data_IF_937786045845
#
_entry.id   IF_937786045845
#
_cell.length_a   1.000
_cell.length_b   1.000
_cell.length_c   1.000
_cell.angle_alpha   90.00
_cell.angle_beta   90.00
_cell.angle_gamma   90.00
#
_symmetry.space_group_name_H-M   'P 1'
#
loop_
_entity.id
_entity.type
_entity.pdbx_description
1 polymer ?
#
# COMPACT_ATOMS: atom_id res chain seq x y z
N UNK A 1 34.68 4.92 11.58
CA UNK A 1 34.55 5.29 10.69
C UNK A 1 33.45 6.46 10.21
N UNK A 2 32.37 6.08 10.59
CA UNK A 2 30.92 6.93 10.10
C UNK A 2 30.91 8.22 10.89
N UNK A 3 31.69 8.26 12.29
CA UNK A 3 31.96 9.21 12.65
C UNK A 3 33.19 10.37 12.48
N UNK A 4 33.58 9.44 11.52
CA UNK A 4 34.90 10.15 11.16
C UNK A 4 34.84 10.85 9.58
N UNK A 5 33.94 9.83 8.54
CA UNK A 5 33.54 10.04 7.55
C UNK A 5 32.23 10.36 6.88
N UNK A 6 31.34 10.28 7.88
CA UNK A 6 30.20 10.28 7.50
C UNK A 6 29.30 11.60 7.18
N UNK A 7 29.97 12.52 6.67
CA UNK A 7 30.04 13.94 6.45
C UNK A 7 29.71 14.28 4.96
N UNK A 8 30.39 13.29 4.38
CA UNK A 8 29.99 13.40 2.80
C UNK A 8 28.96 12.29 2.44
N UNK A 9 28.15 11.52 3.12
CA UNK A 9 27.14 10.27 2.89
C UNK A 9 25.97 11.20 2.57
N UNK A 10 25.02 10.47 1.41
CA UNK A 10 23.80 10.94 1.18
C UNK A 10 23.13 9.94 1.77
N UNK A 11 23.59 8.76 1.61
CA UNK A 11 22.12 7.48 1.81
C UNK A 11 23.03 6.51 2.99
N UNK A 12 22.13 6.60 4.08
CA UNK A 12 22.79 5.08 5.33
C UNK A 12 21.35 4.04 4.96
N UNK A 13 22.11 2.94 4.54
CA UNK A 13 20.84 2.08 4.61
C UNK A 13 21.57 1.06 5.64
N UNK A 14 20.72 0.64 6.62
CA UNK A 14 20.95 -0.22 8.07
C UNK A 14 19.73 -0.52 8.53
N UNK A 15 19.20 -1.44 7.64
CA UNK A 15 18.17 -1.88 7.97
C UNK A 15 18.57 -3.17 8.51
N UNK A 16 17.39 -3.92 9.20
CA UNK A 16 17.91 -5.69 9.77
C UNK A 16 19.27 -5.48 9.81
N UNK A 17 19.72 -4.76 10.73
CA UNK A 17 21.65 -5.29 11.78
C UNK A 17 21.36 -4.71 12.95
N UNK A 18 20.36 -4.81 13.79
CA UNK A 18 19.96 -5.28 15.27
C UNK A 18 20.64 -4.18 16.12
N UNK A 19 20.88 -3.16 15.18
CA UNK A 19 20.91 -1.98 15.72
C UNK A 19 20.23 -1.40 16.83
N UNK A 20 21.05 -1.20 18.18
CA UNK A 20 19.91 -0.40 19.31
C UNK A 20 20.14 1.18 19.82
N UNK A 21 21.35 1.69 19.49
CA UNK A 21 21.31 2.71 19.40
C UNK A 21 22.11 3.63 17.97
N UNK A 22 21.81 5.16 17.95
CA UNK A 22 22.61 6.01 16.76
C UNK A 22 22.98 7.07 17.13
N UNK A 23 22.93 7.48 18.45
CA UNK A 23 23.42 8.67 19.08
C UNK A 23 24.78 9.11 18.70
N UNK A 24 25.42 8.08 19.18
CA UNK A 24 26.94 9.13 19.04
C UNK A 24 27.60 9.15 16.88
N UNK A 25 26.36 8.90 16.03
CA UNK A 25 26.78 8.54 14.79
C UNK A 25 26.10 9.98 13.98
N UNK A 26 24.99 9.84 14.27
CA UNK A 26 23.84 10.71 13.40
C UNK A 26 24.45 12.00 13.38
N UNK A 27 25.28 12.90 14.36
CA UNK A 27 25.46 14.32 14.62
C UNK A 27 26.75 14.49 13.14
N UNK A 28 27.15 13.41 12.87
CA UNK A 28 27.81 13.45 11.75
C UNK A 28 27.53 13.12 10.42
N UNK A 29 26.15 12.99 10.33
CA UNK A 29 25.78 12.23 9.19
C UNK A 29 24.90 13.83 8.25
N UNK A 30 25.30 15.12 8.39
CA UNK A 30 24.71 16.14 8.00
C UNK A 30 24.22 16.56 6.43
N UNK A 31 24.74 15.43 5.82
CA UNK A 31 24.40 15.61 4.45
C UNK A 31 23.53 14.07 3.85
N UNK A 32 23.15 13.62 4.96
CA UNK A 32 22.19 12.42 4.28
C UNK A 32 20.89 13.00 3.95
N UNK A 33 20.34 12.49 3.39
CA UNK A 33 19.01 12.66 2.27
C UNK A 33 18.45 11.46 2.66
N UNK A 34 18.66 10.30 2.77
CA UNK A 34 17.72 8.52 2.69
C UNK A 34 18.53 8.26 4.23
N UNK A 35 17.69 8.07 5.02
CA UNK A 35 17.87 6.80 6.51
C UNK A 35 17.31 5.58 6.73
N UNK A 36 18.01 4.53 6.14
CA UNK A 36 17.55 3.24 6.62
C UNK A 36 17.57 2.93 7.46
N UNK A 37 16.42 2.77 9.00
CA UNK A 37 17.46 1.75 10.04
C UNK A 37 15.70 1.02 10.85
N UNK A 38 15.11 0.51 9.62
CA UNK A 38 14.09 -0.38 9.86
C UNK A 38 14.72 -1.82 10.27
N UNK A 39 13.19 -2.41 10.97
CA UNK A 39 13.68 -3.98 11.32
C UNK A 39 14.89 -3.71 12.48
N UNK A 40 15.65 -3.13 13.14
CA UNK A 40 16.18 -2.61 14.17
C UNK A 40 15.73 -3.22 15.75
N UNK A 41 16.44 -2.72 16.37
CA UNK A 41 15.87 -2.84 18.16
C UNK A 41 15.99 -1.10 18.73
N UNK A 42 16.08 -0.09 18.05
CA UNK A 42 15.96 1.08 18.68
C UNK A 42 14.86 1.26 19.44
N UNK A 43 15.13 1.66 20.77
CA UNK A 43 14.35 1.71 22.06
C UNK A 43 13.71 3.47 21.74
N UNK A 44 14.77 3.99 21.20
CA UNK A 44 14.91 5.83 21.03
C UNK A 44 15.55 6.20 20.04
N UNK A 45 14.84 7.30 19.39
CA UNK A 45 15.69 8.25 18.32
C UNK A 45 16.33 9.35 19.00
N UNK A 46 17.41 9.80 19.11
CA UNK A 46 18.05 10.58 19.72
C UNK A 46 17.66 12.37 18.91
N UNK A 47 17.53 13.14 19.71
CA UNK A 47 17.84 14.55 19.15
C UNK A 47 18.45 14.99 18.26
N UNK A 48 19.15 14.36 18.08
CA UNK A 48 20.59 14.98 17.22
C UNK A 48 19.75 14.78 15.22
N UNK A 49 18.93 13.63 15.65
CA UNK A 49 17.80 13.79 14.12
C UNK A 49 17.91 15.13 13.35
N UNK A 50 17.79 16.42 14.19
CA UNK A 50 17.04 17.48 13.47
C UNK A 50 18.11 18.13 12.99
N UNK A 51 19.57 17.48 13.54
CA UNK A 51 20.90 18.20 12.74
C UNK A 51 20.56 17.61 11.43
N UNK A 52 19.88 16.54 10.68
CA UNK A 52 19.80 16.27 9.54
C UNK A 52 18.72 17.15 8.82
N UNK A 53 19.06 18.64 8.40
CA UNK A 53 18.40 19.42 7.60
C UNK A 53 18.03 18.80 6.28
N UNK A 54 18.94 18.43 5.59
CA UNK A 54 18.89 17.64 4.28
C UNK A 54 18.18 16.33 4.04
N UNK A 55 17.47 15.51 5.17
CA UNK A 55 17.20 14.16 5.43
C UNK A 55 15.77 14.35 4.05
N UNK A 56 15.22 13.69 3.50
CA UNK A 56 13.97 13.68 2.80
C UNK A 56 13.33 12.47 2.99
N UNK A 57 14.01 11.29 3.33
CA UNK A 57 13.30 10.03 3.74
C UNK A 57 14.02 9.40 5.42
N UNK A 58 13.08 8.83 6.09
CA UNK A 58 13.24 8.17 7.31
C UNK A 58 12.40 7.04 7.49
N UNK A 59 13.52 5.36 7.52
CA UNK A 59 12.52 4.70 7.65
C UNK A 59 13.38 3.91 8.64
N UNK A 60 11.80 4.18 10.07
CA UNK A 60 12.54 3.42 11.55
C UNK A 60 11.46 2.54 12.03
N UNK A 61 10.60 1.75 10.89
CA UNK A 61 9.96 1.23 10.97
C UNK A 61 10.14 -0.54 11.25
N UNK A 62 9.62 -1.14 12.33
CA UNK A 62 9.86 -2.24 12.59
C UNK A 62 10.86 -2.71 13.90
N UNK A 63 10.75 -1.25 14.55
CA UNK A 63 11.56 -1.22 16.06
C UNK A 63 10.94 -0.80 17.38
N UNK A 64 11.70 -0.43 18.42
CA UNK A 64 11.08 -0.22 19.74
C UNK A 64 10.88 0.87 20.05
N UNK A 65 10.42 1.82 19.15
CA UNK A 65 10.09 3.50 19.64
C UNK A 65 9.21 3.53 20.06
N UNK A 66 9.33 4.24 21.54
CA UNK A 66 8.15 4.76 22.57
C UNK A 66 7.50 6.00 22.09
N UNK A 67 8.66 6.73 21.66
CA UNK A 67 8.39 8.09 20.94
C UNK A 67 9.26 8.74 19.68
N UNK A 68 8.86 9.65 19.20
CA UNK A 68 9.60 10.20 18.59
C UNK A 68 10.36 11.86 19.06
N UNK A 69 11.47 12.16 18.91
CA UNK A 69 11.89 13.41 19.62
C UNK A 69 11.60 14.22 18.99
N UNK A 70 11.18 15.65 20.13
CA UNK A 70 11.01 17.12 18.79
C UNK A 70 11.53 18.14 18.29
N UNK A 71 12.79 17.44 18.32
CA UNK A 71 13.76 17.96 17.26
C UNK A 71 13.91 17.38 15.73
N UNK A 72 12.89 16.33 15.45
CA UNK A 72 12.50 15.81 14.33
C UNK A 72 11.91 17.17 13.44
N UNK A 73 10.94 17.41 13.94
CA UNK A 73 10.22 18.89 13.57
C UNK A 73 11.61 19.82 12.97
N UNK A 74 12.48 19.67 13.35
CA UNK A 74 13.88 20.55 12.24
C UNK A 74 14.21 19.84 10.99
N UNK A 75 14.28 18.83 10.25
CA UNK A 75 14.14 18.21 9.61
C UNK A 75 13.19 18.79 8.28
N UNK A 76 13.50 20.05 7.91
CA UNK A 76 12.58 20.79 7.00
C UNK A 76 12.58 20.36 5.65
N UNK A 77 13.32 19.31 4.78
CA UNK A 77 13.52 18.42 3.47
C UNK A 77 12.94 17.42 3.80
N UNK A 78 12.30 16.71 5.28
CA UNK A 78 11.92 15.47 5.43
C UNK A 78 9.83 15.11 4.55
N UNK A 79 10.16 14.72 3.38
CA UNK A 79 9.16 14.46 2.63
C UNK A 79 8.61 13.00 2.94
N UNK A 80 8.97 12.00 3.56
CA UNK A 80 8.14 10.79 4.02
C UNK A 80 9.23 10.43 5.36
N UNK A 81 8.22 9.91 6.45
CA UNK A 81 8.39 9.47 7.68
C UNK A 81 7.61 8.05 7.65
N UNK A 82 8.18 6.63 7.88
CA UNK A 82 8.22 5.84 8.13
C UNK A 82 7.96 5.00 9.54
N UNK A 83 6.95 5.37 10.76
CA UNK A 83 7.70 4.69 11.64
C UNK A 83 6.36 3.53 12.40
N UNK A 84 5.91 3.07 11.31
CA UNK A 84 5.11 2.09 11.38
C UNK A 84 5.50 0.66 12.25
N UNK A 85 4.77 0.14 13.18
CA UNK A 85 5.44 -1.14 13.88
C UNK A 85 6.24 -1.08 14.83
N UNK A 86 5.94 0.28 15.24
CA UNK A 86 7.13 0.50 16.59
C UNK A 86 5.53 0.69 17.33
N UNK A 87 5.93 1.27 18.98
CA UNK A 87 5.72 1.40 20.39
C UNK A 87 5.37 2.74 20.86
N UNK A 88 4.87 3.83 19.45
CA UNK A 88 4.86 5.42 20.01
C UNK A 88 3.09 5.28 20.30
N UNK A 89 3.15 6.33 21.38
CA UNK A 89 2.06 6.06 22.51
C UNK A 89 1.86 8.21 21.95
N UNK A 90 2.72 8.81 21.17
CA UNK A 90 1.99 10.16 20.82
C UNK A 90 2.86 10.88 20.37
N UNK A 91 2.64 11.34 19.05
CA UNK A 91 3.78 11.90 18.47
C UNK A 91 3.98 13.82 18.92
N UNK A 92 4.92 14.11 18.62
CA UNK A 92 5.61 15.28 19.01
C UNK A 92 4.79 16.28 18.31
N UNK A 93 4.54 17.73 18.83
CA UNK A 93 3.81 18.39 18.43
C UNK A 93 4.94 19.25 17.40
N UNK A 94 5.90 19.05 17.42
CA UNK A 94 7.19 19.84 16.31
C UNK A 94 7.05 19.12 15.35
N UNK A 95 6.26 18.02 15.28
CA UNK A 95 6.26 17.20 13.52
C UNK A 95 5.56 18.11 12.83
N UNK A 96 4.62 18.85 13.39
CA UNK A 96 3.62 19.49 12.40
C UNK A 96 4.49 20.67 11.93
N UNK A 97 5.33 21.23 12.35
CA UNK A 97 6.10 22.11 11.44
C UNK A 97 6.68 21.64 10.65
N UNK A 98 6.84 20.30 9.72
CA UNK A 98 7.42 19.85 8.84
C UNK A 98 7.07 20.39 7.52
N UNK A 99 7.40 21.63 6.79
CA UNK A 99 6.84 21.86 5.77
C UNK A 99 6.34 21.20 4.29
N UNK A 100 6.83 20.00 4.43
CA UNK A 100 7.21 19.15 3.07
C UNK A 100 6.86 17.66 2.96
N UNK A 101 6.61 17.44 4.50
CA UNK A 101 5.61 15.90 4.69
C UNK A 101 4.78 15.66 3.68
N UNK A 102 4.99 14.84 2.94
CA UNK A 102 3.71 14.00 1.53
C UNK A 102 3.48 12.72 3.03
N UNK A 103 4.22 12.01 2.91
CA UNK A 103 3.62 10.57 3.49
C UNK A 103 4.12 10.27 4.82
N UNK A 104 3.00 10.35 6.05
CA UNK A 104 3.31 9.47 7.28
C UNK A 104 2.67 8.36 7.46
N UNK A 105 3.40 7.45 7.92
CA UNK A 105 3.13 5.93 8.30
C UNK A 105 3.15 5.73 9.84
N UNK A 106 2.36 5.19 10.63
CA UNK A 106 2.50 4.93 12.11
C UNK A 106 1.17 3.67 12.33
N UNK A 107 0.96 2.98 11.14
CA UNK A 107 -0.01 2.10 11.59
C UNK A 107 1.11 0.97 12.52
N UNK A 108 0.20 0.72 13.41
CA UNK A 108 0.74 -0.59 14.48
C UNK A 108 1.40 -0.19 15.38
N UNK A 109 1.37 1.25 15.97
CA UNK A 109 1.71 1.78 16.77
C UNK A 109 0.72 1.48 17.93
N UNK A 110 1.04 2.71 19.52
CA UNK A 110 -0.16 2.77 20.61
C UNK A 110 -0.64 4.00 20.59
N UNK A 111 -0.72 4.74 19.45
CA UNK A 111 -0.71 6.34 19.55
C UNK A 111 -2.79 6.03 20.07
N UNK A 112 -3.01 7.01 20.83
CA UNK A 112 -4.33 6.63 21.24
C UNK A 112 -5.11 8.19 21.68
N UNK A 113 -5.93 8.17 22.39
CA UNK A 113 -7.02 9.53 22.72
C UNK A 113 -7.93 9.92 21.37
N UNK A 114 -7.71 11.27 21.74
CA UNK A 114 -9.22 11.74 20.30
C UNK A 114 -8.01 12.25 18.97
N UNK A 115 -8.78 11.57 17.87
CA UNK A 115 -8.31 12.03 16.34
C UNK A 115 -8.02 13.20 16.22
N UNK A 116 -9.72 14.02 16.65
CA UNK A 116 -9.27 15.19 16.60
C UNK A 116 -8.30 16.03 17.34
N UNK A 117 -8.11 15.92 18.29
CA UNK A 117 -6.91 16.31 19.30
C UNK A 117 -5.67 16.21 18.31
N UNK A 118 -4.96 14.63 17.88
CA UNK A 118 -4.11 14.79 17.61
C UNK A 118 -4.41 15.24 15.86
N UNK A 119 -5.08 15.37 14.66
CA UNK A 119 -5.49 16.50 13.69
C UNK A 119 -4.85 17.78 14.33
N UNK A 120 -5.76 18.63 15.56
CA UNK A 120 -5.52 19.93 15.81
C UNK A 120 -4.15 20.14 16.00
N UNK A 121 -2.99 19.62 16.35
CA UNK A 121 -2.31 19.34 17.38
C UNK A 121 -0.90 19.23 16.21
N UNK A 122 -0.97 18.22 15.31
CA UNK A 122 -0.23 17.78 14.52
C UNK A 122 -0.53 18.24 13.00
N UNK A 123 -1.60 16.78 12.32
CA UNK A 123 -1.91 16.51 11.02
C UNK A 123 -2.45 17.89 10.24
N UNK A 124 -2.96 18.37 10.51
CA UNK A 124 -3.62 19.88 10.21
C UNK A 124 -2.57 20.89 9.31
N UNK A 125 -1.51 20.90 10.21
CA UNK A 125 -0.25 21.28 9.67
C UNK A 125 0.44 20.97 8.25
N UNK A 126 0.38 19.72 8.46
CA UNK A 126 1.06 19.04 7.80
C UNK A 126 0.90 18.68 5.84
N UNK A 127 1.70 19.08 4.83
CA UNK A 127 0.88 18.83 3.09
C UNK A 127 0.93 17.45 2.93
N UNK A 128 0.35 16.41 4.41
CA UNK A 128 0.10 15.20 4.13
C UNK A 128 -0.60 15.05 2.63
N UNK A 129 -0.03 13.68 1.08
CA UNK A 129 -0.43 12.62 0.43
C UNK A 129 -1.04 11.97 0.83
N UNK A 130 -0.06 11.17 1.93
CA UNK A 130 -0.48 9.82 2.41
C UNK A 130 -0.42 9.73 4.14
N UNK A 131 -0.91 9.39 4.50
CA UNK A 131 -1.23 8.95 5.93
C UNK A 131 -2.00 7.57 6.66
N UNK A 132 -1.00 6.82 7.08
CA UNK A 132 -1.48 5.48 7.42
C UNK A 132 -1.49 5.38 9.05
N UNK A 133 -2.67 5.43 10.00
CA UNK A 133 -2.94 5.27 11.28
C UNK A 133 -3.29 4.14 11.46
N UNK A 134 -3.88 3.20 11.03
CA UNK A 134 -4.60 2.02 11.04
C UNK A 134 -3.82 1.74 12.38
N UNK A 135 -4.36 0.15 12.91
CA UNK A 135 -3.59 -0.47 14.49
C UNK A 135 -3.25 0.25 15.44
N UNK A 136 -3.78 1.56 15.63
CA UNK A 136 -4.24 2.15 16.76
C UNK A 136 -4.55 2.38 17.84
N UNK A 137 -4.33 2.60 19.04
CA UNK A 137 -5.59 2.87 20.10
C UNK A 137 -6.24 4.48 19.90
N UNK A 138 -6.97 4.73 18.73
CA UNK A 138 -8.01 5.81 18.83
C UNK A 138 -9.50 5.58 19.43
N UNK A 139 -10.01 6.10 20.11
CA UNK A 139 -11.67 6.51 20.53
C UNK A 139 -12.69 5.87 19.12
N UNK A 140 -13.18 5.43 19.23
CA UNK A 140 -14.41 4.56 18.16
C UNK A 140 -15.37 5.98 17.46
N UNK A 141 -15.77 6.49 18.39
CA UNK A 141 -16.91 7.58 18.16
C UNK A 141 -16.31 8.82 17.45
N UNK A 142 -15.15 9.60 17.15
CA UNK A 142 -14.70 10.85 16.73
C UNK A 142 -14.50 10.43 15.54
N UNK A 143 -14.12 9.27 15.09
CA UNK A 143 -14.12 8.67 13.16
C UNK A 143 -14.96 8.71 12.59
N UNK A 144 -16.10 8.91 12.93
CA UNK A 144 -17.23 9.28 12.18
C UNK A 144 -17.75 11.03 12.02
N UNK A 145 -16.82 11.98 12.81
CA UNK A 145 -17.18 12.82 12.55
C UNK A 145 -16.05 13.62 11.81
N UNK A 146 -15.22 13.19 11.54
CA UNK A 146 -13.96 13.64 10.42
C UNK A 146 -14.65 13.28 9.12
N UNK A 147 -15.19 12.12 8.79
CA UNK A 147 -15.74 11.67 7.61
C UNK A 147 -16.84 12.82 7.21
N UNK A 148 -17.68 13.16 8.44
CA UNK A 148 -18.27 14.10 8.17
C UNK A 148 -18.43 15.33 7.88
N UNK A 149 -17.13 16.24 8.46
CA UNK A 149 -16.50 17.20 8.13
C UNK A 149 -15.85 17.59 6.84
N UNK A 150 -15.22 16.79 6.95
CA UNK A 150 -14.10 16.61 5.34
C UNK A 150 -15.30 16.53 3.85
N UNK A 151 -16.38 16.50 4.52
CA UNK A 151 -17.91 16.34 3.44
C UNK A 151 -18.82 17.79 3.59
N UNK A 152 -18.77 17.80 4.52
CA UNK A 152 -19.89 19.12 4.87
C UNK A 152 -19.20 20.59 4.82
N UNK A 153 -17.64 20.83 4.62
CA UNK A 153 -17.52 22.16 4.42
C UNK A 153 -17.18 23.04 3.00
N UNK A 154 -17.50 22.31 1.91
CA UNK A 154 -17.37 22.90 0.83
C UNK A 154 -18.49 22.97 0.03
N UNK A 155 -19.83 22.90 0.32
CA UNK A 155 -20.68 22.91 -0.52
C UNK A 155 -21.74 24.36 -0.58
N UNK A 156 -20.98 25.62 -0.18
CA UNK A 156 -21.13 27.20 -0.59
C UNK A 156 -20.21 27.90 0.08
N UNK A 157 -20.34 28.24 -1.39
CA UNK A 157 -19.87 30.06 -2.16
C UNK A 157 -17.85 30.33 -1.44
N UNK A 158 -17.60 29.91 -2.70
CA UNK A 158 -16.66 31.43 -3.21
C UNK A 158 -16.01 31.01 -4.48
N UNK A 159 -16.53 31.76 -5.44
CA UNK A 159 -15.81 31.43 -6.76
C UNK A 159 -14.86 32.42 -7.11
N UNK A 160 -13.76 31.86 -8.07
CA UNK A 160 -12.59 32.41 -8.44
C UNK A 160 -11.32 32.47 -8.05
N UNK A 161 -10.00 31.81 -8.97
CA UNK A 161 -8.81 31.40 -8.75
C UNK A 161 -8.00 30.65 -8.11
N UNK A 162 -7.99 29.42 -8.60
CA UNK A 162 -6.37 29.05 -8.44
C UNK A 162 -6.04 27.98 -7.22
N UNK A 163 -5.53 27.06 -7.52
CA UNK A 163 -4.99 25.88 -6.90
C UNK A 163 -4.92 25.73 -5.79
N UNK A 164 -5.69 25.08 -4.83
CA UNK A 164 -4.95 24.02 -3.73
C UNK A 164 -5.94 22.66 -3.85
N UNK A 165 -4.22 21.85 -3.99
CA UNK A 165 -5.29 20.29 -4.10
C UNK A 165 -5.60 19.87 -2.25
N UNK A 166 -7.06 19.58 -2.14
CA UNK A 166 -7.58 18.82 -1.18
C UNK A 166 -7.03 17.42 -1.04
N UNK A 167 -6.01 17.26 -0.24
CA UNK A 167 -5.72 15.53 -0.26
C UNK A 167 -7.04 14.86 0.98
N UNK A 168 -6.99 13.39 0.59
CA UNK A 168 -8.33 12.62 0.47
C UNK A 168 -7.36 11.49 1.53
N UNK A 169 -7.73 11.68 2.88
CA UNK A 169 -7.24 10.72 3.72
C UNK A 169 -8.36 9.41 4.05
N UNK A 170 -7.06 8.57 3.73
CA UNK A 170 -8.01 7.37 4.06
C UNK A 170 -7.86 6.78 5.80
N UNK A 171 -9.22 6.54 6.11
CA UNK A 171 -8.97 5.76 7.87
C UNK A 171 -9.09 4.76 7.68
N UNK A 172 -8.22 4.07 7.88
CA UNK A 172 -8.03 2.47 8.58
C UNK A 172 -8.74 1.97 9.97
N UNK A 173 -9.73 1.36 10.08
CA UNK A 173 -10.18 1.40 11.07
C UNK A 173 -9.88 -0.13 12.09
N UNK A 174 -10.07 -0.21 13.04
CA UNK A 174 -9.60 -1.55 14.04
C UNK A 174 -10.49 -2.23 14.96
N UNK A 175 -10.51 -3.42 14.69
CA UNK A 175 -11.08 -4.23 15.61
C UNK A 175 -12.69 -4.18 15.53
N UNK A 176 -13.05 -5.18 14.86
CA UNK A 176 -14.41 -5.99 15.30
C UNK A 176 -13.50 -8.14 15.28
N UNK A 177 -14.72 -8.53 16.58
CA UNK A 177 -14.48 -10.08 16.81
C UNK A 177 -14.22 -10.77 15.55
N UNK A 178 -12.99 -11.44 14.99
CA UNK A 178 -12.67 -12.97 14.45
C UNK A 178 -14.14 -13.70 14.60
N UNK A 179 -14.45 -13.90 13.35
CA UNK A 179 -15.71 -15.98 13.87
C UNK A 179 -14.67 -16.70 14.67
N UNK A 180 -15.41 -17.26 15.49
CA UNK A 180 -14.71 -18.36 16.52
C UNK A 180 -13.57 -19.49 16.11
N UNK A 181 -13.69 -19.74 14.40
CA UNK A 181 -12.43 -20.16 13.93
C UNK A 181 -11.55 -20.00 13.32
N UNK A 182 -11.35 -18.49 13.36
CA UNK A 182 -10.20 -17.72 13.24
C UNK A 182 -9.25 -17.17 14.55
N UNK A 183 -9.55 -17.30 16.00
CA UNK A 183 -9.05 -17.13 16.84
C UNK A 183 -7.92 -17.61 17.66
N UNK A 184 -7.75 -18.56 16.59
CA UNK A 184 -6.10 -19.12 17.51
C UNK A 184 -5.32 -18.84 16.11
N UNK A 185 -5.50 -18.58 15.02
CA UNK A 185 -4.46 -18.43 14.05
C UNK A 185 -3.66 -17.08 13.27
N UNK A 186 -4.66 -15.71 13.73
CA UNK A 186 -4.55 -14.25 13.01
C UNK A 186 -4.63 -13.15 14.41
N UNK A 187 -4.79 -13.68 15.60
CA UNK A 187 -4.78 -12.67 16.68
C UNK A 187 -3.65 -11.80 16.89
N UNK A 188 -2.47 -12.42 16.40
CA UNK A 188 -1.18 -11.83 16.57
C UNK A 188 -0.68 -11.27 15.36
N UNK A 189 -1.55 -11.17 13.99
CA UNK A 189 -1.08 -10.72 13.05
C UNK A 189 -2.43 -10.02 12.08
N UNK A 190 -2.88 -8.89 12.84
CA UNK A 190 -4.16 -8.56 12.31
C UNK A 190 -3.70 -7.24 12.05
N UNK A 191 -3.54 -7.48 10.30
CA UNK A 191 -3.17 -6.28 9.60
C UNK A 191 -4.30 -5.52 9.11
N UNK A 192 -4.40 -4.13 9.46
CA UNK A 192 -5.50 -2.74 8.96
C UNK A 192 -5.02 -2.58 7.49
N UNK A 193 -6.23 -2.49 6.57
CA UNK A 193 -5.94 -2.54 5.09
C UNK A 193 -6.49 -0.77 5.08
N UNK A 194 -5.76 0.14 4.45
CA UNK A 194 -6.45 1.56 3.93
C UNK A 194 -7.24 1.33 3.01
N UNK A 195 -8.65 1.24 2.95
CA UNK A 195 -9.68 1.11 1.96
C UNK A 195 -9.35 2.79 1.41
N UNK A 196 -9.36 3.25 0.38
CA UNK A 196 -9.16 4.22 -0.19
C UNK A 196 -10.31 4.51 -1.44
N UNK A 197 -11.74 5.01 -1.15
CA UNK A 197 -12.29 5.10 -2.05
C UNK A 197 -12.21 6.68 -2.61
N UNK A 198 -11.98 6.82 -4.07
CA UNK A 198 -12.01 8.34 -4.48
C UNK A 198 -13.34 8.38 -4.81
N UNK A 199 -13.93 9.36 -4.35
CA UNK A 199 -15.57 10.17 -4.23
C UNK A 199 -15.72 10.79 -5.88
N UNK A 200 -16.31 10.06 -6.32
CA UNK A 200 -17.29 10.81 -7.31
C UNK A 200 -18.29 11.79 -7.29
N UNK A 201 -18.53 13.08 -7.66
CA UNK A 201 -19.34 13.76 -7.39
C UNK A 201 -20.67 13.16 -6.85
N UNK A 202 -21.04 13.64 -5.94
CA UNK A 202 -22.84 12.86 -5.05
C UNK A 202 -23.78 12.18 -6.30
N UNK A 203 -23.87 10.43 -6.36
CA UNK A 203 -25.15 10.39 -6.76
C UNK A 203 -25.16 9.52 -7.65
N UNK A 204 -24.09 9.34 -8.54
CA UNK A 204 -24.21 8.33 -10.06
C UNK A 204 -22.78 7.56 -9.22
N UNK A 205 -23.31 5.96 -9.16
CA UNK A 205 -22.29 5.23 -9.59
C UNK A 205 -21.45 4.61 -10.59
N UNK A 206 -20.81 4.41 -10.73
CA UNK A 206 -19.85 3.85 -11.71
C UNK A 206 -20.61 2.55 -12.78
N UNK A 207 -20.19 2.14 -13.73
CA UNK A 207 -20.74 1.14 -14.14
C UNK A 207 -19.69 -0.23 -14.35
N UNK A 208 -18.58 0.24 -13.86
CA UNK A 208 -17.16 -0.58 -13.58
C UNK A 208 -16.59 -0.18 -12.39
N UNK A 209 -16.55 -1.03 -11.79
CA UNK A 209 -15.22 -1.06 -10.34
C UNK A 209 -14.49 -1.90 -10.62
N UNK A 210 -13.22 -1.01 -10.69
CA UNK A 210 -11.24 -1.75 -10.21
C UNK A 210 -11.20 -1.73 -9.01
N UNK A 211 -11.07 -2.95 -8.82
CA UNK A 211 -10.32 -3.18 -7.64
C UNK A 211 -8.53 -3.71 -7.69
N UNK A 212 -7.72 -2.30 -7.15
CA UNK A 212 -6.61 -2.59 -7.58
C UNK A 212 -5.76 -2.88 -6.00
N UNK A 213 -4.75 -4.18 -6.24
CA UNK A 213 -3.95 -4.21 -5.20
C UNK A 213 -2.66 -3.48 -5.68
N UNK A 214 -2.38 -3.10 -4.21
CA UNK A 214 -1.07 -2.30 -4.17
C UNK A 214 0.06 -3.37 -3.81
N UNK A 215 1.13 -3.46 -4.70
CA UNK A 215 2.38 -4.09 -4.32
C UNK A 215 2.85 -2.99 -3.58
N UNK A 216 4.03 -2.85 -2.37
CA UNK A 216 4.45 -2.40 -1.71
C UNK A 216 4.09 -1.02 -1.29
N UNK A 217 3.81 -0.70 0.26
CA UNK A 217 3.97 0.27 1.15
C UNK A 217 2.47 0.98 0.79
N UNK A 218 1.92 0.95 2.54
CA UNK A 218 0.58 2.02 2.30
C UNK A 218 0.90 3.33 1.95
N UNK A 219 -0.04 4.12 0.97
CA UNK A 219 0.70 5.44 -0.14
C UNK A 219 0.70 4.87 -1.29
N UNK A 220 0.90 3.84 -1.79
CA UNK A 220 1.08 3.61 -3.15
C UNK A 220 0.13 3.92 -4.12
N UNK A 221 -0.38 4.93 -4.51
CA UNK A 221 -1.30 5.06 -5.78
C UNK A 221 -1.18 4.97 -6.74
N UNK A 222 0.00 3.69 -7.25
CA UNK A 222 0.24 3.54 -8.35
C UNK A 222 -0.66 3.11 -9.80
N UNK A 223 -2.27 2.80 -8.99
CA UNK A 223 -3.56 2.80 -9.97
C UNK A 223 -3.94 4.46 -9.98
N UNK A 224 -3.77 5.36 -8.88
CA UNK A 224 -4.89 6.55 -9.07
C UNK A 224 -4.59 7.29 -9.91
N UNK A 225 -3.23 7.54 -10.50
CA UNK A 225 -3.27 8.50 -11.87
C UNK A 225 -3.89 8.04 -13.27
N UNK A 226 -3.57 6.28 -13.39
CA UNK A 226 -3.97 6.12 -14.37
C UNK A 226 -5.46 5.89 -14.23
N UNK A 227 -6.29 5.46 -13.37
CA UNK A 227 -7.37 5.77 -13.27
C UNK A 227 -7.89 7.05 -13.17
N UNK A 228 -7.83 7.70 -12.89
CA UNK A 228 -8.03 9.32 -12.94
C UNK A 228 -7.79 9.55 -14.70
N UNK A 229 -7.19 9.09 -15.00
CA UNK A 229 -6.76 9.46 -16.27
C UNK A 229 -7.90 9.00 -17.51
N UNK A 230 -7.93 7.61 -16.97
CA UNK A 230 -9.00 6.18 -17.58
C UNK A 230 -10.81 7.65 -17.65
N UNK A 231 -10.83 7.99 -16.34
CA UNK A 231 -12.07 8.69 -16.08
C UNK A 231 -12.24 9.96 -16.63
N UNK A 232 -11.07 10.63 -16.64
CA UNK A 232 -11.13 11.79 -17.66
C UNK A 232 -11.24 11.57 -19.28
N UNK A 233 -11.09 10.92 -19.83
CA UNK A 233 -11.21 9.81 -21.08
C UNK A 233 -13.19 9.70 -21.09
N UNK A 234 -13.78 9.56 -20.22
CA UNK A 234 -15.23 9.83 -20.39
C UNK A 234 -15.66 8.31 -19.42
N UNK A 235 -14.38 7.08 -19.22
CA UNK A 235 -15.31 5.91 -18.77
C UNK A 235 -15.37 6.27 -17.40
N UNK A 236 -16.72 5.70 -16.76
CA UNK A 236 -17.16 5.91 -15.54
C UNK A 236 -16.45 4.63 -14.45
N UNK A 237 -15.73 5.13 -13.35
CA UNK A 237 -15.11 3.78 -13.29
C UNK A 237 -14.96 3.91 -11.91
N UNK A 238 -15.46 3.02 -10.61
CA UNK A 238 -14.93 3.40 -9.21
C UNK A 238 -14.05 2.49 -8.76
N UNK A 239 -13.07 2.97 -7.50
CA UNK A 239 -11.84 2.34 -7.59
C UNK A 239 -11.92 2.07 -5.63
N UNK A 240 -11.48 0.65 -5.50
CA UNK A 240 -11.36 0.23 -4.34
C UNK A 240 -9.65 -0.29 -4.71
N UNK A 241 -9.35 0.11 -3.54
CA UNK A 241 -7.89 0.14 -3.24
C UNK A 241 -7.38 -0.59 -2.21
N UNK A 242 -6.79 -1.71 -2.33
CA UNK A 242 -6.41 -3.02 -1.36
C UNK A 242 -4.84 -3.04 -1.22
N UNK A 243 -4.63 -2.35 -0.42
CA UNK A 243 -3.16 -3.00 0.34
C UNK A 243 -2.92 -3.63 1.62
N UNK A 244 -1.76 -4.56 1.06
CA UNK A 244 -1.56 -6.01 2.44
C UNK A 244 -0.59 -5.53 2.49
N UNK A 245 0.45 -4.63 3.76
CA UNK A 245 1.14 -4.74 4.00
C UNK A 245 2.37 -5.79 5.06
N UNK A 246 1.32 -6.72 4.84
CA UNK A 246 1.63 -8.12 5.69
C UNK A 246 2.16 -9.37 5.43
N UNK A 247 1.78 -9.24 3.87
CA UNK A 247 1.80 -9.99 2.69
C UNK A 247 0.43 -11.17 3.36
N UNK A 248 -0.50 -11.05 4.19
CA UNK A 248 -1.28 -12.02 4.53
C UNK A 248 -1.93 -12.52 3.52
N UNK A 249 -2.49 -12.19 2.19
CA UNK A 249 -2.89 -12.41 1.08
C UNK A 249 -2.44 -14.28 0.76
N UNK A 250 -1.39 -14.13 1.20
CA UNK A 250 -0.82 -15.54 1.01
C UNK A 250 -0.66 -16.49 2.08
N UNK A 251 -0.82 -16.10 3.18
CA UNK A 251 -0.48 -16.56 4.15
C UNK A 251 -1.67 -18.22 4.46
N UNK A 252 -0.78 -19.43 4.45
CA UNK A 252 -1.65 -20.47 4.83
C UNK A 252 -1.71 -20.68 6.22
N UNK A 253 -2.55 -21.34 6.77
CA UNK A 253 -2.94 -21.45 8.12
C UNK A 253 -2.22 -22.62 8.90
N UNK A 254 -2.19 -23.09 9.74
CA UNK A 254 -1.29 -24.33 10.15
C UNK A 254 -2.11 -25.74 10.16
N UNK A 255 -3.46 -25.40 9.50
CA UNK A 255 -4.10 -26.74 9.40
C UNK A 255 -4.12 -26.77 7.82
N UNK A 256 -3.41 -26.17 6.70
CA UNK A 256 -3.07 -25.92 5.31
C UNK A 256 -4.10 -25.16 4.59
N UNK A 257 -5.06 -24.37 5.47
CA UNK A 257 -6.06 -23.60 4.47
C UNK A 257 -5.95 -22.19 4.30
N UNK A 258 -6.81 -21.59 3.21
CA UNK A 258 -6.21 -20.33 2.83
C UNK A 258 -7.06 -19.31 3.20
N UNK A 259 -6.75 -19.19 4.87
CA UNK A 259 -7.43 -18.15 5.65
C UNK A 259 -7.53 -16.43 5.50
N UNK A 260 -6.09 -16.18 5.24
CA UNK A 260 -5.89 -14.56 4.33
C UNK A 260 -6.91 -14.59 2.95
N UNK A 261 -6.35 -15.45 2.05
CA UNK A 261 -7.60 -15.15 0.85
C UNK A 261 -8.97 -15.27 1.21
N UNK A 262 -9.43 -16.34 2.10
CA UNK A 262 -10.66 -16.26 2.52
C UNK A 262 -11.37 -14.95 2.59
N UNK A 263 -10.58 -14.26 3.96
CA UNK A 263 -10.61 -12.93 4.48
C UNK A 263 -11.17 -11.66 3.57
N UNK A 264 -10.29 -11.83 2.32
CA UNK A 264 -10.27 -10.60 1.62
C UNK A 264 -11.07 -10.99 0.55
N UNK A 265 -11.21 -12.24 0.15
CA UNK A 265 -12.38 -13.08 -0.40
C UNK A 265 -13.71 -12.22 -0.48
N UNK A 266 -13.92 -12.40 0.99
CA UNK A 266 -14.80 -12.08 1.87
C UNK A 266 -15.57 -10.48 1.41
N UNK A 267 -14.06 -10.04 1.54
CA UNK A 267 -14.26 -8.42 1.62
C UNK A 267 -14.31 -7.74 0.56
N UNK A 268 -13.27 -8.58 -0.68
CA UNK A 268 -13.82 -7.94 -2.19
C UNK A 268 -15.55 -8.43 -2.52
N UNK A 269 -15.76 -9.42 -2.57
CA UNK A 269 -17.02 -10.03 -3.09
C UNK A 269 -17.95 -8.94 -2.14
N UNK A 270 -18.09 -8.29 -1.02
CA UNK A 270 -19.12 -7.86 -0.23
C UNK A 270 -19.00 -6.40 -1.49
N UNK A 271 -18.25 -5.74 -2.21
CA UNK A 271 -18.14 -4.61 -2.62
C UNK A 271 -17.86 -4.65 -4.22
N UNK A 272 -17.72 -5.76 -4.63
CA UNK A 272 -18.54 -6.48 -5.47
C UNK A 272 -19.77 -6.36 -6.25
N UNK A 273 -20.12 -7.05 -5.07
CA UNK A 273 -21.59 -7.53 -5.49
C UNK A 273 -22.65 -6.43 -6.45
N UNK A 274 -22.44 -5.24 -6.20
CA UNK A 274 -23.53 -4.23 -6.90
C UNK A 274 -22.70 -3.99 -7.80
N UNK A 275 -21.35 -4.31 -8.53
CA UNK A 275 -21.13 -3.83 -9.49
C UNK A 275 -21.21 -4.91 -10.75
N UNK A 276 -21.75 -4.56 -11.79
CA UNK A 276 -22.17 -5.82 -13.20
C UNK A 276 -20.23 -6.06 -13.61
N UNK A 277 -19.90 -4.93 -13.59
CA UNK A 277 -18.56 -5.20 -14.13
C UNK A 277 -17.36 -5.09 -13.10
N UNK A 278 -16.09 -6.01 -13.27
CA UNK A 278 -15.40 -5.77 -12.29
C UNK A 278 -14.09 -6.00 -12.79
N UNK A 279 -13.01 -5.07 -12.81
CA UNK A 279 -11.71 -5.46 -13.44
C UNK A 279 -10.47 -5.28 -12.12
N UNK A 280 -10.00 -6.59 -11.86
CA UNK A 280 -8.67 -6.54 -10.59
C UNK A 280 -7.62 -6.46 -11.60
N UNK A 281 -6.88 -5.62 -10.70
CA UNK A 281 -5.36 -5.16 -11.43
C UNK A 281 -4.18 -4.82 -9.92
N UNK A 282 -3.20 -5.27 -10.10
CA UNK A 282 -1.66 -4.97 -9.47
C UNK A 282 -0.83 -5.60 -10.11
N UNK A 283 0.12 -4.66 -9.12
CA UNK A 283 1.84 -5.44 -9.58
C UNK A 283 2.23 -6.31 -8.39
N UNK A 284 3.71 -6.55 -9.08
CA UNK A 284 4.18 -7.67 -7.84
C UNK A 284 3.64 -8.09 -7.06
N UNK A 285 3.67 -8.30 -5.75
CA UNK A 285 2.67 -8.82 -4.80
C UNK A 285 1.26 -8.86 -5.39
N UNK A 286 0.94 -7.53 -5.15
CA UNK A 286 -1.13 -7.40 -5.51
C UNK A 286 -1.14 -7.71 -7.16
N UNK A 287 0.18 -8.16 -7.95
CA UNK A 287 -0.55 -8.74 -9.65
C UNK A 287 -0.55 -9.85 -8.88
N UNK A 288 0.10 -10.88 -7.75
CA UNK A 288 -0.33 -12.00 -7.30
C UNK A 288 -1.62 -11.94 -6.51
N UNK A 289 -2.56 -11.58 -5.93
CA UNK A 289 -3.53 -10.96 -5.57
C UNK A 289 -4.83 -11.08 -6.21
N UNK A 290 -4.21 -10.16 -7.44
CA UNK A 290 -5.15 -9.90 -8.67
C UNK A 290 -5.47 -11.46 -9.46
N UNK A 291 -4.64 -12.17 -9.60
CA UNK A 291 -5.06 -13.31 -9.90
C UNK A 291 -5.32 -14.66 -9.13
N UNK A 292 -4.97 -14.49 -7.55
CA UNK A 292 -5.54 -15.65 -6.47
C UNK A 292 -6.87 -15.02 -5.87
N UNK A 293 -7.62 -13.82 -6.53
CA UNK A 293 -8.93 -13.50 -6.53
C UNK A 293 -9.97 -12.77 -7.80
N UNK A 294 -9.00 -13.73 -8.86
CA UNK A 294 -9.82 -13.16 -10.35
C UNK A 294 -11.08 -13.65 -10.68
N UNK A 295 -11.51 -14.76 -9.94
CA UNK A 295 -12.90 -15.03 -10.00
C UNK A 295 -13.62 -14.37 -9.72
N UNK A 296 -13.43 -12.86 -8.47
CA UNK A 296 -14.21 -12.10 -8.08
C UNK A 296 -14.59 -11.02 -9.43
N UNK A 297 -13.83 -11.04 -10.30
CA UNK A 297 -14.17 -9.99 -11.54
C UNK A 297 -14.48 -10.59 -12.73
N UNK A 298 -14.27 -9.97 -13.50
CA UNK A 298 -14.71 -10.53 -15.89
C UNK A 298 -13.51 -10.03 -16.50
N UNK A 299 -12.43 -9.14 -15.47
CA UNK A 299 -10.93 -9.22 -16.37
C UNK A 299 -10.21 -9.08 -14.73
N UNK A 300 -8.46 -9.40 -14.93
CA UNK A 300 -7.55 -9.28 -13.93
C UNK A 300 -6.40 -8.73 -15.16
N UNK A 301 -5.70 -8.11 -14.61
CA UNK A 301 -4.49 -7.58 -14.98
C UNK A 301 -3.28 -7.31 -13.73
N UNK A 302 -2.25 -8.66 -14.32
CA UNK A 302 -1.14 -8.46 -13.11
C UNK A 302 0.04 -8.40 -13.72
N UNK A 303 0.93 -7.34 -13.35
CA UNK A 303 1.94 -6.89 -13.55
C UNK A 303 3.22 -7.58 -12.82
N UNK A 304 3.93 -8.52 -12.89
CA UNK A 304 5.15 -9.09 -12.61
C UNK A 304 4.64 -10.07 -11.50
N UNK A 305 3.98 -10.53 -11.32
CA UNK A 305 3.69 -11.13 -10.26
C UNK A 305 4.83 -11.81 -9.39
N UNK A 306 4.92 -12.07 -7.67
CA UNK A 306 6.10 -12.16 -7.43
C UNK A 306 5.98 -13.10 -6.15
N UNK A 307 4.96 -13.31 -5.68
CA UNK A 307 4.70 -14.27 -4.39
C UNK A 307 4.57 -16.14 -4.92
N UNK A 308 5.93 -15.73 -5.77
CA UNK A 308 6.77 -17.68 -6.05
C UNK A 308 5.29 -18.76 -6.53
N UNK A 309 4.94 -18.29 -7.58
CA UNK A 309 3.95 -18.97 -8.30
C UNK A 309 4.80 -20.13 -8.54
N UNK A 310 6.28 -20.56 -8.36
CA UNK A 310 7.35 -21.52 -8.74
C UNK A 310 7.98 -21.80 -7.30
N UNK A 311 9.08 -22.77 -7.31
CA UNK A 311 9.72 -23.28 -6.83
C UNK A 311 11.34 -22.35 -6.25
N UNK A 312 11.01 -20.98 -6.91
CA UNK A 312 12.54 -20.56 -7.03
C UNK A 312 13.04 -19.90 -5.74
N UNK A 313 12.08 -18.99 -5.18
CA UNK A 313 13.31 -18.21 -3.78
C UNK A 313 12.76 -18.62 -2.28
N UNK A 314 13.94 -18.45 -1.66
CA UNK A 314 14.05 -18.43 -0.29
C UNK A 314 13.31 -19.70 0.39
N UNK A 315 14.24 -19.70 1.69
CA UNK A 315 14.02 -20.56 2.78
C UNK A 315 12.83 -20.53 3.76
N UNK A 316 11.50 -19.54 3.78
CA UNK A 316 10.83 -18.95 4.46
C UNK A 316 9.66 -19.13 4.04
N UNK A 317 9.38 -20.12 3.23
CA UNK A 317 8.06 -20.45 3.00
C UNK A 317 8.04 -21.93 2.24
N UNK A 318 7.40 -23.09 3.25
CA UNK A 318 7.42 -24.41 2.51
C UNK A 318 6.71 -25.12 1.48
N UNK A 319 7.34 -25.70 0.58
CA UNK A 319 7.35 -26.08 -0.40
C UNK A 319 5.76 -26.07 -0.70
N UNK A 320 5.00 -27.19 0.10
CA UNK A 320 3.46 -27.51 -0.24
C UNK A 320 2.87 -26.49 0.09
N UNK A 321 2.91 -25.29 0.95
CA UNK A 321 2.07 -24.27 0.64
C UNK A 321 1.95 -23.51 -0.99
N UNK A 322 3.21 -23.06 -1.28
CA UNK A 322 3.51 -22.71 -2.65
C UNK A 322 2.85 -23.18 -4.12
N UNK A 323 2.70 -25.14 -3.62
CA UNK A 323 2.07 -25.69 -4.94
C UNK A 323 0.71 -25.49 -4.60
N UNK A 324 -0.08 -25.38 -3.61
CA UNK A 324 -1.32 -25.06 -3.14
C UNK A 324 -1.78 -23.38 -3.86
N UNK A 325 -0.65 -22.41 -3.53
CA UNK A 325 -1.00 -21.10 -4.11
C UNK A 325 -1.21 -21.49 -6.21
N UNK A 326 -0.09 -21.74 -6.64
CA UNK A 326 -0.39 -21.77 -8.33
C UNK A 326 -1.78 -22.86 -8.52
N UNK A 327 -1.77 -23.93 -8.17
CA UNK A 327 -3.39 -24.62 -7.87
C UNK A 327 -4.66 -23.48 -8.01
N UNK A 328 -4.24 -22.86 -7.17
CA UNK A 328 -5.58 -21.72 -6.76
C UNK A 328 -5.76 -20.68 -7.30
N UNK A 329 -4.54 -20.24 -7.92
CA UNK A 329 -4.15 -19.42 -9.06
C UNK A 329 -5.10 -19.84 -10.06
N UNK A 330 -4.89 -20.78 -10.69
CA UNK A 330 -5.53 -22.09 -12.21
C UNK A 330 -6.64 -21.90 -12.02
N UNK A 331 -7.65 -22.59 -10.51
CA UNK A 331 -8.77 -22.68 -10.38
C UNK A 331 -9.44 -21.16 -10.44
N UNK A 332 -8.70 -20.20 -9.32
CA UNK A 332 -9.51 -19.35 -9.89
C UNK A 332 -9.81 -18.35 -11.65
N UNK A 333 -8.85 -18.36 -12.12
CA UNK A 333 -8.29 -18.21 -13.40
C UNK A 333 -9.35 -19.07 -14.37
N UNK A 334 -9.74 -20.47 -14.11
CA UNK A 334 -10.73 -21.44 -15.00
C UNK A 334 -12.18 -20.86 -14.62
N UNK A 335 -12.09 -20.59 -13.40
CA UNK A 335 -13.68 -20.26 -12.87
C UNK A 335 -14.41 -18.54 -13.19
N UNK A 336 -13.27 -17.88 -13.61
CA UNK A 336 -13.57 -16.48 -14.34
C UNK A 336 -13.69 -16.51 -15.83
N UNK A 337 -12.65 -17.72 -16.71
CA UNK A 337 -13.20 -18.19 -17.96
C UNK A 337 -14.03 -18.59 -18.45
N UNK A 338 -15.03 -19.58 -17.41
CA UNK A 338 -15.79 -20.36 -17.26
C UNK A 338 -17.08 -19.23 -17.30
N UNK A 339 -17.38 -17.87 -17.07
CA UNK A 339 -18.29 -16.94 -16.66
C UNK A 339 -17.86 -16.09 -18.22
N UNK A 340 -16.84 -16.25 -19.06
CA UNK A 340 -16.68 -15.27 -20.46
C UNK A 340 -15.57 -14.26 -19.50
N UNK A 341 -14.79 -14.52 -18.64
CA UNK A 341 -14.26 -13.48 -18.00
C UNK A 341 -12.24 -13.48 -18.78
N UNK A 342 -11.48 -12.70 -18.68
CA UNK A 342 -9.96 -12.97 -18.97
C UNK A 342 -9.46 -12.30 -18.25
N UNK A 343 -7.68 -12.62 -18.13
CA UNK A 343 -6.90 -12.24 -17.29
C UNK A 343 -5.83 -11.82 -18.56
N UNK A 344 -4.89 -10.80 -18.07
CA UNK A 344 -3.70 -10.35 -18.82
C UNK A 344 -2.44 -10.51 -17.63
N UNK A 345 -1.27 -10.92 -17.78
CA UNK A 345 -0.18 -10.70 -17.26
C UNK A 345 1.11 -10.31 -18.13
N UNK A 346 1.30 -9.10 -17.34
CA UNK A 346 2.71 -8.33 -18.03
C UNK A 346 3.91 -8.40 -16.95
N UNK A 347 5.13 -9.26 -17.99
CA UNK A 347 6.19 -9.32 -17.58
C UNK A 347 7.40 -8.73 -18.15
N UNK A 348 8.67 -8.64 -17.78
CA UNK A 348 9.99 -7.85 -17.82
C UNK A 348 10.62 -8.92 -18.48
N UNK A 349 11.04 -9.06 -19.18
CA UNK A 349 11.99 -9.92 -20.48
C UNK A 349 13.09 -10.04 -19.55
N UNK A 350 13.94 -9.29 -18.92
CA UNK A 350 14.44 -8.81 -18.47
C UNK A 350 15.31 -10.16 -16.98
N UNK A 351 14.32 -10.16 -16.38
CA UNK A 351 14.36 -11.19 -15.15
C UNK A 351 13.79 -12.58 -15.12
N UNK A 352 14.31 -13.44 -15.09
CA UNK A 352 14.37 -14.91 -15.42
C UNK A 352 12.98 -15.15 -14.19
N UNK A 353 13.28 -14.95 -13.33
CA UNK A 353 11.85 -15.20 -12.12
C UNK A 353 10.34 -14.90 -12.32
N UNK A 354 10.74 -13.85 -12.12
CA UNK A 354 9.18 -12.98 -12.79
C UNK A 354 8.32 -13.49 -14.34
N UNK A 355 9.29 -14.09 -14.81
CA UNK A 355 9.01 -14.97 -16.10
C UNK A 355 8.78 -16.38 -16.20
N UNK A 356 9.48 -16.75 -15.08
CA UNK A 356 9.00 -18.35 -14.68
C UNK A 356 7.76 -18.54 -14.09
N UNK A 357 7.89 -17.28 -13.04
CA UNK A 357 6.56 -17.21 -12.58
C UNK A 357 5.12 -16.92 -13.22
N UNK A 358 5.12 -16.35 -14.12
CA UNK A 358 4.23 -15.99 -15.32
C UNK A 358 4.11 -17.16 -16.28
N UNK A 359 5.16 -18.19 -16.40
CA UNK A 359 4.70 -19.04 -17.18
C UNK A 359 4.09 -20.42 -17.03
N UNK A 360 3.67 -20.27 -15.11
CA UNK A 360 2.81 -21.55 -14.38
C UNK A 360 1.62 -21.10 -14.66
N UNK A 361 1.26 -20.46 -14.78
CA UNK A 361 -0.09 -19.77 -15.29
C UNK A 361 -0.37 -19.63 -16.42
N UNK A 362 0.72 -19.28 -17.60
CA UNK A 362 0.55 -19.24 -18.84
C UNK A 362 -0.70 -20.23 -19.43
N UNK A 363 -0.66 -21.42 -19.45
CA UNK A 363 -1.85 -22.43 -19.85
C UNK A 363 -2.90 -22.33 -18.88
N UNK A 364 -3.11 -21.06 -18.55
CA UNK A 364 -4.55 -21.20 -17.42
C UNK A 364 -6.18 -20.88 -18.72
N UNK A 365 -6.80 -21.13 -18.68
CA UNK A 365 -7.97 -20.98 -19.79
C UNK A 365 -7.72 -19.40 -19.29
N UNK A 366 -8.15 -18.55 -20.80
CA UNK A 366 -8.33 -17.18 -20.57
C UNK A 366 -7.16 -16.06 -20.28
N UNK A 367 -6.04 -16.79 -20.07
CA UNK A 367 -5.19 -16.05 -19.65
C UNK A 367 -4.13 -15.37 -21.13
N UNK A 368 -3.67 -14.32 -21.35
CA UNK A 368 -2.79 -13.67 -21.80
C UNK A 368 -1.50 -13.28 -21.63
N UNK A 369 -0.29 -13.34 -21.91
CA UNK A 369 0.89 -13.25 -21.20
C UNK A 369 1.69 -12.23 -22.28
N UNK A 370 1.77 -11.11 -21.55
CA UNK A 370 2.63 -10.37 -22.41
C UNK A 370 3.83 -9.86 -21.98
N UNK A 371 4.93 -9.93 -22.96
CA UNK A 371 6.06 -9.68 -22.27
C UNK A 371 7.32 -8.34 -22.52
N UNK A 372 7.74 -7.61 -21.81
CA UNK A 372 8.36 -6.12 -21.94
C UNK A 372 9.82 -6.14 -21.91
N UNK A 373 10.36 -5.11 -23.12
CA UNK A 373 11.90 -5.29 -22.66
C UNK A 373 12.23 -4.33 -21.65
N UNK A 374 11.59 -5.08 -20.45
CA UNK A 374 12.74 -4.49 -18.90
C UNK A 374 12.89 -4.97 -17.94
N UNK A 375 13.85 -4.46 -17.21
CA UNK A 375 14.25 -5.31 -16.00
C UNK A 375 13.57 -5.22 -14.66
N UNK A 376 13.21 -6.16 -14.16
CA UNK A 376 12.54 -5.93 -12.66
C UNK A 376 10.75 -6.31 -12.62
N UNK A 377 9.99 -6.30 -11.22
CA UNK A 377 8.72 -5.68 -10.44
C UNK A 377 8.06 -4.43 -11.60
N UNK A 378 9.09 -3.33 -12.47
CA UNK A 378 8.21 -2.39 -12.52
C UNK A 378 8.02 -1.84 -13.98
N UNK A 379 7.45 -3.13 -14.68
CA UNK A 379 6.67 -3.15 -15.78
C UNK A 379 5.59 -2.43 -15.93
N UNK A 380 5.02 -1.61 -14.97
CA UNK A 380 3.92 -0.58 -14.97
C UNK A 380 4.83 0.64 -14.88
N UNK A 381 5.79 1.16 -14.40
CA UNK A 381 6.55 1.98 -14.32
C UNK A 381 7.44 1.63 -15.79
N UNK A 382 7.82 1.05 -16.13
CA UNK A 382 8.13 0.98 -18.13
C UNK A 382 7.14 1.16 -18.88
N UNK A 383 5.65 0.99 -18.26
CA UNK A 383 4.95 1.33 -19.70
C UNK A 383 4.34 2.97 -19.24
N UNK A 384 4.74 3.07 -17.61
CA UNK A 384 4.38 4.45 -17.65
C UNK A 384 5.21 5.49 -18.28
N UNK A 385 6.36 4.92 -18.04
CA UNK A 385 7.51 5.69 -19.14
C UNK A 385 7.48 6.01 -20.59
N UNK A 386 7.25 4.77 -21.01
CA UNK A 386 6.74 4.80 -22.38
C UNK A 386 5.26 5.42 -23.00
N UNK A 387 4.69 5.76 -21.90
CA UNK A 387 3.28 6.44 -22.45
C UNK A 387 2.08 5.22 -22.67
N UNK A 388 2.50 4.10 -22.19
CA UNK A 388 1.69 2.63 -22.74
C UNK A 388 0.52 2.56 -21.57
N UNK A 389 1.05 2.65 -20.41
CA UNK A 389 0.26 2.50 -19.02
C UNK A 389 -1.11 2.60 -19.47
N UNK A 390 -1.61 4.08 -19.49
CA UNK A 390 -2.60 4.30 -19.61
C UNK A 390 -3.51 4.24 -20.50
N UNK A 391 -3.35 3.79 -21.97
CA UNK A 391 -3.68 3.23 -22.84
C UNK A 391 -4.34 1.99 -22.83
N UNK A 392 -3.23 0.81 -22.57
CA UNK A 392 -3.55 -0.38 -21.94
C UNK A 392 -4.76 -0.26 -21.08
N UNK A 393 -5.37 0.06 -19.58
CA UNK A 393 -5.90 0.18 -18.79
C UNK A 393 -7.26 0.89 -19.33
N UNK A 394 -7.25 1.83 -20.14
CA UNK A 394 -8.38 2.61 -20.94
C UNK A 394 -9.05 0.83 -22.21
N UNK A 395 -8.31 0.50 -22.52
CA UNK A 395 -8.68 -0.73 -23.56
C UNK A 395 -9.30 -1.83 -23.14
N UNK A 396 -8.91 -2.19 -21.44
CA UNK A 396 -9.51 -3.29 -20.50
C UNK A 396 -10.93 -2.99 -20.05
N UNK A 397 -10.45 -1.51 -19.71
CA UNK A 397 -11.90 -0.86 -19.48
C UNK A 397 -13.22 -1.09 -20.32
N UNK A 398 -12.90 -0.58 -21.25
CA UNK A 398 -13.32 -0.59 -22.73
C UNK A 398 -14.06 -1.79 -23.20
N UNK A 399 -12.98 -3.24 -22.36
CA UNK A 399 -13.70 -4.29 -23.02
C UNK A 399 -14.37 -4.81 -22.35
N UNK A 400 -14.29 -4.14 -21.25
CA UNK A 400 -15.63 -4.51 -20.09
C UNK A 400 -16.96 -4.10 -20.42
N UNK A 401 -16.95 -2.50 -20.89
CA UNK A 401 -18.27 -2.40 -21.15
C UNK A 401 -18.58 -2.41 -22.58
N UNK A 402 -17.92 -3.09 -23.08
CA UNK A 402 -18.27 -3.64 -24.74
C UNK A 402 -18.64 -4.89 -24.85
N UNK A 403 -18.72 -6.00 -23.90
CA UNK A 403 -19.23 -7.04 -23.22
C UNK A 403 -20.10 -7.30 -22.15
#
# INVERSE_FOLDING_TARGET
MLAQHGHSLKKLHLGCNGVTCVAEVLPHLTRLTELCLEGNRLSELPAAIGRLDKLRELWLHGNLLTCLPAELGQCASLTVLQAHHNRLAELPAALGALPRLQGLYLQSNRLGGSLAALRQRVLRHLPLQNLALGANAFDLAEASELASELSGSAARAVTSSGHSGAARIGLGWNRGTPPAALRDVLTDRLATTDHFFEPMAAGVRGDVLLVAFAAQGPGMQQWAAPCAAARAAGVAVDALYLADPSNSYYLQDPAGGWGGVRYFERLIRAHTAGYARVLLVGSSMGGTAALLHAHLGHRAVSFGPRVDLDLTHGAHVPAEPRRACTARVRHALAVMHARGGRAAVHVGAGNAVDMMQARLVAHAPGLALHEHDTFHHNVPMFLEREGLLVPLLKRELLALLQG
#
